data_IF_235793747333
#
_entry.id   IF_235793747333
#
_cell.length_a   1.000
_cell.length_b   1.000
_cell.length_c   1.000
_cell.angle_alpha   90.00
_cell.angle_beta   90.00
_cell.angle_gamma   90.00
#
_symmetry.space_group_name_H-M   'P 1'
#
loop_
_entity.id
_entity.type
_entity.pdbx_description
1 polymer ?
#
# COMPACT_ATOMS: atom_id res chain seq x y z
N UNK A 1 15.02 2.11 9.26
CA UNK A 1 14.74 2.44 11.13
C UNK A 1 13.26 3.25 10.83
N UNK A 2 12.16 2.16 11.36
CA UNK A 2 11.14 2.70 11.78
C UNK A 2 10.64 3.98 12.80
N UNK A 3 10.17 5.54 12.09
CA UNK A 3 9.70 6.15 12.59
C UNK A 3 8.74 5.98 13.51
N UNK A 4 8.75 5.37 15.12
CA UNK A 4 7.70 5.32 15.28
C UNK A 4 7.85 6.60 16.39
N UNK A 5 6.82 7.70 16.66
CA UNK A 5 6.12 8.71 17.15
C UNK A 5 5.69 8.75 18.58
N UNK A 6 6.87 9.70 19.47
CA UNK A 6 6.42 9.65 20.85
C UNK A 6 4.97 9.77 21.20
N UNK A 7 4.45 8.78 21.95
CA UNK A 7 3.09 8.59 22.37
C UNK A 7 2.65 10.02 23.45
N UNK A 8 2.77 11.24 23.02
CA UNK A 8 1.99 12.58 23.82
C UNK A 8 0.73 12.06 23.60
N UNK A 9 0.22 12.76 24.39
CA UNK A 9 -0.94 13.16 24.47
C UNK A 9 -1.87 13.56 23.54
N UNK A 10 -1.17 14.92 22.69
CA UNK A 10 -1.86 15.01 21.75
C UNK A 10 -1.92 14.05 20.62
N UNK A 11 -1.27 12.91 20.36
CA UNK A 11 -0.42 12.21 19.28
C UNK A 11 -1.82 10.96 19.38
N UNK A 12 -2.21 11.09 20.86
CA UNK A 12 -2.98 10.13 20.86
C UNK A 12 -4.30 10.53 21.17
N UNK A 13 -4.89 11.55 21.16
CA UNK A 13 -6.20 11.70 20.91
C UNK A 13 -6.32 12.36 19.25
N UNK A 14 -5.46 12.89 18.29
CA UNK A 14 -5.26 12.70 17.20
C UNK A 14 -5.71 11.09 16.64
N UNK A 15 -5.26 10.31 17.09
CA UNK A 15 -5.16 8.83 16.59
C UNK A 15 -6.59 8.76 17.12
N UNK A 16 -7.05 8.95 17.77
CA UNK A 16 -8.83 8.66 18.40
C UNK A 16 -9.57 8.95 17.61
N UNK A 17 -9.36 10.46 17.56
CA UNK A 17 -10.08 10.88 16.70
C UNK A 17 -10.22 10.16 14.94
N UNK A 18 -9.18 9.89 14.29
CA UNK A 18 -8.96 8.85 13.03
C UNK A 18 -9.99 8.00 13.35
N UNK A 19 -9.53 7.06 14.45
CA UNK A 19 -10.22 5.86 14.63
C UNK A 19 -11.97 6.11 14.66
N UNK A 20 -12.53 6.76 15.50
CA UNK A 20 -13.95 7.09 15.63
C UNK A 20 -14.42 7.53 14.35
N UNK A 21 -13.86 8.24 13.26
CA UNK A 21 -14.16 8.48 12.21
C UNK A 21 -14.27 7.36 11.33
N UNK A 22 -13.69 5.89 11.76
CA UNK A 22 -13.47 4.98 10.88
C UNK A 22 -14.79 3.99 12.06
N UNK A 23 -15.06 4.36 12.85
CA UNK A 23 -16.32 3.54 13.58
C UNK A 23 -17.29 4.44 13.48
N UNK A 24 -17.62 4.98 12.58
CA UNK A 24 -19.02 5.51 12.54
C UNK A 24 -19.58 5.04 11.20
N UNK A 25 -21.15 4.58 11.46
CA UNK A 25 -21.73 4.29 10.59
C UNK A 25 -21.89 4.44 9.14
N UNK A 26 -21.95 3.83 8.24
CA UNK A 26 -21.87 4.05 7.20
C UNK A 26 -22.92 5.17 7.02
N UNK A 27 -22.63 5.98 5.51
CA UNK A 27 -23.72 6.89 5.43
C UNK A 27 -23.27 7.68 3.73
N UNK A 28 -24.13 7.49 2.96
CA UNK A 28 -23.82 8.34 1.78
C UNK A 28 -23.50 8.97 1.24
N UNK A 29 -24.08 10.04 2.27
CA UNK A 29 -24.41 11.20 2.11
C UNK A 29 -22.32 12.10 3.02
N UNK A 30 -21.83 11.18 3.39
CA UNK A 30 -20.80 11.42 4.16
C UNK A 30 -19.84 10.06 3.82
N UNK A 31 -19.41 9.83 2.78
CA UNK A 31 -18.81 8.39 3.04
C UNK A 31 -17.10 8.70 3.29
N UNK A 32 -16.74 7.89 3.91
CA UNK A 32 -15.30 8.23 4.72
C UNK A 32 -14.36 7.17 3.13
N UNK A 33 -13.51 8.25 2.76
CA UNK A 33 -12.79 8.06 1.51
C UNK A 33 -11.34 7.78 2.14
N UNK A 34 -10.72 7.05 1.81
CA UNK A 34 -9.12 6.85 2.43
C UNK A 34 -8.49 7.26 1.19
N UNK A 35 -7.41 7.63 0.95
CA UNK A 35 -6.04 8.10 -0.28
C UNK A 35 -4.84 7.67 0.68
N UNK A 36 -4.43 6.99 -0.19
CA UNK A 36 -2.88 6.71 -0.21
C UNK A 36 -1.99 6.34 -1.47
N UNK A 37 -0.99 6.70 -0.79
CA UNK A 37 0.49 7.15 -2.28
C UNK A 37 1.74 6.09 -2.00
N UNK A 38 2.24 5.46 -3.11
CA UNK A 38 3.45 4.22 -3.12
C UNK A 38 4.23 4.92 -4.54
N UNK A 39 5.74 5.45 -4.09
CA UNK A 39 6.47 5.12 -4.77
C UNK A 39 6.74 3.98 -5.40
N UNK A 40 6.32 3.46 -6.64
CA UNK A 40 6.41 2.04 -7.02
C UNK A 40 7.47 2.23 -8.14
N UNK A 41 8.66 1.87 -7.87
CA UNK A 41 9.66 1.25 -9.08
C UNK A 41 9.26 0.36 -9.90
N UNK A 42 9.89 0.89 -11.09
CA UNK A 42 9.53 0.13 -12.16
C UNK A 42 10.58 -0.61 -12.44
N UNK A 43 10.15 -2.23 -12.76
CA UNK A 43 11.74 -2.97 -12.64
C UNK A 43 11.39 -3.90 -14.17
N UNK A 44 12.45 -4.22 -14.69
CA UNK A 44 12.53 -5.19 -16.03
C UNK A 44 13.28 -5.94 -15.41
N UNK A 45 13.02 -7.31 -15.90
CA UNK A 45 14.02 -8.53 -15.93
C UNK A 45 15.56 -8.92 -17.04
N UNK A 46 16.47 -8.76 -16.23
CA UNK A 46 18.00 -8.79 -16.80
C UNK A 46 17.88 -9.64 -17.51
N UNK A 47 17.21 -10.83 -17.10
CA UNK A 47 17.14 -12.18 -18.29
C UNK A 47 15.71 -12.30 -17.89
N UNK A 48 15.45 -13.53 -19.08
CA UNK A 48 14.18 -13.85 -19.58
C UNK A 48 13.64 -14.51 -18.21
N UNK A 49 12.54 -15.02 -17.81
CA UNK A 49 11.81 -15.93 -16.74
C UNK A 49 12.07 -17.13 -17.03
N UNK A 50 12.67 -18.67 -16.82
CA UNK A 50 12.18 -19.36 -17.20
C UNK A 50 10.76 -19.98 -16.71
N UNK A 51 10.55 -20.48 -17.78
CA UNK A 51 8.37 -20.82 -16.80
C UNK A 51 8.84 -22.39 -16.48
N UNK A 52 7.65 -22.06 -15.45
CA UNK A 52 7.36 -23.18 -14.37
C UNK A 52 7.27 -24.94 -14.95
N UNK A 53 7.63 -25.95 -14.56
CA UNK A 53 7.57 -26.90 -15.34
C UNK A 53 6.86 -27.87 -14.58
N UNK A 54 6.72 -29.15 -14.70
CA UNK A 54 6.02 -29.84 -13.45
C UNK A 54 7.21 -30.32 -12.96
N UNK A 55 7.05 -29.99 -11.26
CA UNK A 55 8.55 -30.37 -10.63
C UNK A 55 9.37 -28.58 -10.13
N UNK A 56 9.06 -28.21 -10.96
CA UNK A 56 9.94 -27.09 -11.15
C UNK A 56 9.45 -25.94 -11.24
N UNK A 57 9.20 -24.92 -10.35
CA UNK A 57 8.77 -23.74 -10.31
C UNK A 57 9.31 -22.53 -11.14
N UNK A 58 8.79 -21.90 -11.33
CA UNK A 58 8.98 -20.69 -12.22
C UNK A 58 10.47 -20.19 -11.65
N UNK A 59 11.36 -19.69 -12.45
CA UNK A 59 12.69 -19.02 -11.90
C UNK A 59 12.94 -17.84 -12.65
N UNK A 60 12.99 -16.76 -11.49
CA UNK A 60 13.08 -15.61 -11.69
C UNK A 60 14.49 -15.23 -11.20
N UNK A 61 15.16 -14.68 -12.66
CA UNK A 61 16.71 -13.71 -11.89
C UNK A 61 16.75 -13.16 -11.02
N UNK A 62 17.49 -12.82 -10.14
CA UNK A 62 17.37 -11.69 -8.83
C UNK A 62 18.13 -10.33 -9.43
N UNK A 63 18.58 -10.22 -10.52
CA UNK A 63 18.62 -9.21 -11.25
C UNK A 63 17.79 -8.17 -12.03
N UNK A 64 17.60 -7.32 -11.87
CA UNK A 64 16.68 -6.62 -12.61
C UNK A 64 17.20 -5.49 -13.43
N UNK A 65 16.43 -4.70 -14.02
CA UNK A 65 16.92 -3.48 -14.75
C UNK A 65 15.79 -2.55 -14.40
N UNK A 66 16.29 -1.00 -13.60
CA UNK A 66 15.27 -0.20 -13.23
C UNK A 66 15.02 0.73 -14.04
N UNK A 67 13.94 0.90 -14.48
CA UNK A 67 13.31 1.50 -15.35
C UNK A 67 12.37 2.81 -15.11
N UNK A 68 12.98 3.46 -13.70
CA UNK A 68 12.56 5.03 -12.93
C UNK A 68 11.28 3.76 -12.18
N UNK A 69 10.98 5.22 -12.02
CA UNK A 69 9.46 5.12 -10.42
C UNK A 69 8.52 5.78 -10.97
N UNK A 70 7.50 5.29 -10.99
CA UNK A 70 5.42 5.58 -10.97
C UNK A 70 5.34 6.02 -9.09
N UNK A 71 4.49 7.22 -9.05
CA UNK A 71 3.90 7.48 -8.33
C UNK A 71 2.26 6.95 -8.61
N UNK A 72 1.86 5.38 -7.47
CA UNK A 72 0.87 5.03 -7.51
C UNK A 72 -0.06 5.60 -6.85
N UNK A 73 -1.54 6.35 -6.91
CA UNK A 73 -2.43 6.80 -5.77
C UNK A 73 -3.37 5.90 -5.75
N UNK A 74 -4.17 5.55 -4.82
CA UNK A 74 -5.66 4.40 -4.58
C UNK A 74 -6.07 5.29 -3.92
N UNK A 75 -7.52 5.70 -4.03
CA UNK A 75 -8.73 5.93 -3.16
C UNK A 75 -9.59 4.98 -3.08
N UNK A 76 -9.82 4.87 -1.75
CA UNK A 76 -10.99 3.53 -1.16
C UNK A 76 -11.61 4.52 -0.34
N UNK A 77 -13.26 3.85 -0.61
CA UNK A 77 -14.36 3.74 0.55
C UNK A 77 -14.68 2.77 1.26
N UNK A 78 -13.55 2.38 2.01
CA UNK A 78 -13.75 0.94 2.83
C UNK A 78 -15.20 0.52 3.38
N UNK A 79 -16.19 1.24 3.21
CA UNK A 79 -17.73 0.90 3.47
C UNK A 79 -18.19 0.56 2.64
N UNK A 80 -17.79 0.85 1.15
CA UNK A 80 -18.92 0.92 0.16
C UNK A 80 -19.55 -0.38 -0.01
N UNK A 81 -18.58 -1.42 0.01
CA UNK A 81 -18.19 -3.44 -0.11
C UNK A 81 -17.36 -3.54 -1.65
#
# INVERSE_FOLDING_TARGET
MWCIPELTDEFVDQMMEVLELYERAYNEKEPVVCLDEKSTQLLEHRREPLPMEPGRPKRIDSEYVRKGTASVFVMVEPKAG
#
